data_IF_658726900626
#
_entry.id   IF_658726900626
#
_cell.length_a   1.000
_cell.length_b   1.000
_cell.length_c   1.000
_cell.angle_alpha   90.00
_cell.angle_beta   90.00
_cell.angle_gamma   90.00
#
_symmetry.space_group_name_H-M   'P 1'
#
loop_
_entity.id
_entity.type
_entity.pdbx_description
1 polymer ?
2 non-polymer ?
3 water ?
#
# COMPACT_ATOMS: atom_id res chain seq x y z
N UNK A 1 -14.94 43.65 0.60
CA UNK A 1 -15.14 44.44 -0.67
C UNK A 1 -14.23 45.70 -0.75
N UNK A 2 -13.72 45.99 -1.93
CA UNK A 2 -13.09 47.27 -2.18
C UNK A 2 -13.98 48.08 -3.12
N UNK A 3 -13.84 49.41 -3.09
CA UNK A 3 -14.67 50.30 -3.89
C UNK A 3 -13.87 51.27 -4.76
N UNK A 4 -12.56 51.13 -4.74
CA UNK A 4 -11.65 51.98 -5.50
C UNK A 4 -10.59 51.07 -6.09
N UNK A 5 -10.04 51.48 -7.23
CA UNK A 5 -8.91 50.77 -7.80
C UNK A 5 -7.76 50.90 -6.80
N UNK A 6 -7.16 49.76 -6.44
CA UNK A 6 -6.19 49.69 -5.35
C UNK A 6 -4.98 48.85 -5.75
N UNK A 7 -3.78 49.29 -5.35
CA UNK A 7 -2.69 48.36 -5.67
C UNK A 7 -2.78 47.03 -4.88
N UNK A 8 -2.77 45.92 -5.61
CA UNK A 8 -2.53 44.57 -5.07
C UNK A 8 -1.69 44.58 -3.78
N UNK A 9 -0.51 45.22 -3.89
CA UNK A 9 0.44 45.46 -2.80
C UNK A 9 -0.22 45.92 -1.52
N UNK A 10 -1.21 46.81 -1.64
CA UNK A 10 -1.90 47.39 -0.51
C UNK A 10 -2.91 46.45 0.15
N UNK A 11 -3.42 45.50 -0.63
CA UNK A 11 -4.41 44.53 -0.15
C UNK A 11 -3.74 43.28 0.45
N UNK A 12 -2.63 42.86 -0.16
CA UNK A 12 -1.93 41.63 0.17
C UNK A 12 -0.56 42.00 0.72
N UNK A 13 -0.45 42.09 2.05
CA UNK A 13 0.77 42.61 2.64
C UNK A 13 1.98 41.71 2.39
N UNK A 14 1.77 40.38 2.34
CA UNK A 14 2.84 39.41 2.04
C UNK A 14 3.32 39.60 0.60
N UNK A 15 4.56 40.04 0.44
CA UNK A 15 5.15 40.28 -0.87
C UNK A 15 4.96 39.07 -1.80
N UNK A 16 5.11 37.87 -1.27
CA UNK A 16 5.02 36.64 -2.06
C UNK A 16 3.62 36.36 -2.58
N UNK A 17 2.62 36.59 -1.73
CA UNK A 17 1.20 36.35 -2.09
C UNK A 17 0.66 37.45 -3.00
N UNK A 18 1.13 38.68 -2.80
CA UNK A 18 0.81 39.76 -3.71
C UNK A 18 1.25 39.30 -5.11
N UNK A 19 2.50 38.88 -5.21
CA UNK A 19 3.01 38.40 -6.51
C UNK A 19 2.15 37.31 -7.09
N UNK A 20 1.55 36.49 -6.22
CA UNK A 20 0.61 35.45 -6.64
C UNK A 20 -0.67 36.03 -7.24
N UNK A 21 -1.23 37.02 -6.56
CA UNK A 21 -2.38 37.70 -7.08
C UNK A 21 -2.02 38.45 -8.38
N UNK A 22 -0.90 39.19 -8.42
CA UNK A 22 -0.48 39.79 -9.69
C UNK A 22 -0.53 38.77 -10.83
N UNK A 23 0.24 37.69 -10.70
CA UNK A 23 0.26 36.62 -11.68
C UNK A 23 -1.12 36.13 -12.00
N UNK A 24 -1.93 35.93 -10.98
CA UNK A 24 -3.21 35.31 -11.16
C UNK A 24 -4.14 36.11 -11.99
N UNK A 25 -3.90 37.41 -12.02
CA UNK A 25 -4.69 38.40 -12.79
C UNK A 25 -3.97 38.92 -14.02
N UNK A 26 -2.75 38.43 -14.24
CA UNK A 26 -2.01 38.78 -15.45
C UNK A 26 -1.62 40.26 -15.50
N UNK A 27 -1.27 40.84 -14.36
CA UNK A 27 -0.74 42.21 -14.31
C UNK A 27 0.79 42.19 -14.34
N UNK A 28 1.39 43.28 -14.81
CA UNK A 28 2.82 43.39 -14.89
C UNK A 28 3.46 43.63 -13.49
N UNK A 29 2.72 44.22 -12.56
CA UNK A 29 3.31 44.60 -11.28
C UNK A 29 2.35 44.48 -10.10
N UNK A 30 2.91 44.32 -8.90
CA UNK A 30 2.09 44.43 -7.68
C UNK A 30 1.58 45.87 -7.38
N UNK A 31 2.20 46.86 -8.04
CA UNK A 31 1.79 48.24 -7.96
C UNK A 31 0.59 48.54 -8.86
N UNK A 32 0.26 47.62 -9.78
CA UNK A 32 -0.93 47.77 -10.62
C UNK A 32 -2.22 47.71 -9.80
N UNK A 33 -3.12 48.65 -10.04
CA UNK A 33 -4.36 48.69 -9.27
C UNK A 33 -5.39 47.68 -9.81
N UNK A 34 -6.08 47.01 -8.87
CA UNK A 34 -7.17 46.09 -9.20
C UNK A 34 -8.52 46.66 -8.78
N UNK A 35 -9.59 46.19 -9.42
CA UNK A 35 -10.97 46.47 -8.98
C UNK A 35 -11.65 45.23 -8.40
N UNK A 36 -12.70 45.48 -7.62
CA UNK A 36 -13.53 44.39 -7.09
C UNK A 36 -13.97 43.40 -8.19
N UNK A 37 -14.50 43.91 -9.30
CA UNK A 37 -14.90 43.06 -10.42
C UNK A 37 -13.78 42.08 -10.80
N UNK A 38 -12.55 42.59 -10.82
CA UNK A 38 -11.37 41.79 -11.15
C UNK A 38 -11.07 40.77 -10.06
N UNK A 39 -11.17 41.19 -8.79
CA UNK A 39 -11.04 40.28 -7.65
C UNK A 39 -12.14 39.20 -7.61
N UNK A 40 -13.33 39.57 -8.08
CA UNK A 40 -14.46 38.63 -8.25
C UNK A 40 -14.25 37.64 -9.41
N UNK A 41 -13.28 37.89 -10.29
CA UNK A 41 -13.04 37.05 -11.46
C UNK A 41 -12.10 35.87 -11.18
N UNK A 42 -11.75 35.67 -9.90
CA UNK A 42 -10.76 34.67 -9.52
C UNK A 42 -11.46 33.48 -8.94
N UNK A 43 -11.49 32.38 -9.67
CA UNK A 43 -12.14 31.22 -9.15
C UNK A 43 -11.12 30.08 -8.87
N UNK A 44 -9.83 30.36 -9.02
CA UNK A 44 -8.83 29.31 -8.88
C UNK A 44 -7.42 29.90 -8.74
N UNK A 45 -6.67 29.41 -7.76
CA UNK A 45 -5.32 29.89 -7.45
C UNK A 45 -4.39 28.71 -7.18
N UNK A 46 -3.33 28.61 -8.00
CA UNK A 46 -2.34 27.56 -7.81
C UNK A 46 -1.00 28.17 -7.36
N UNK A 47 -0.68 27.99 -6.09
CA UNK A 47 0.46 28.66 -5.52
C UNK A 47 1.13 27.78 -4.51
N UNK A 48 1.65 26.68 -5.02
CA UNK A 48 2.46 25.77 -4.26
C UNK A 48 3.92 26.27 -4.25
N UNK A 49 4.60 26.16 -3.12
CA UNK A 49 6.05 26.48 -3.03
C UNK A 49 6.40 27.91 -3.42
N UNK A 50 5.53 28.83 -2.99
CA UNK A 50 5.60 30.21 -3.38
C UNK A 50 6.13 31.07 -2.25
N UNK A 51 6.59 30.44 -1.18
CA UNK A 51 7.25 31.15 -0.10
C UNK A 51 6.26 32.09 0.64
N UNK A 52 5.00 31.70 0.64
CA UNK A 52 3.92 32.48 1.26
C UNK A 52 3.82 32.23 2.78
N UNK A 53 3.79 33.29 3.60
CA UNK A 53 3.58 33.16 5.08
C UNK A 53 2.17 33.62 5.54
N UNK A 54 1.41 34.18 4.61
CA UNK A 54 0.25 35.00 4.94
C UNK A 54 -0.69 35.30 3.76
N UNK A 55 -1.91 34.78 3.84
CA UNK A 55 -2.95 34.97 2.82
C UNK A 55 -3.89 36.15 3.11
N UNK A 56 -3.50 37.04 4.03
CA UNK A 56 -4.23 38.31 4.23
C UNK A 56 -4.57 38.96 2.91
N UNK A 57 -5.82 39.37 2.74
CA UNK A 57 -6.27 39.89 1.46
C UNK A 57 -7.19 38.94 0.73
N UNK A 58 -6.89 37.65 0.72
CA UNK A 58 -7.77 36.64 0.10
C UNK A 58 -9.22 36.82 0.53
N UNK A 59 -9.45 37.41 1.71
CA UNK A 59 -10.81 37.70 2.17
C UNK A 59 -11.58 38.42 1.08
N UNK A 60 -10.91 39.30 0.35
CA UNK A 60 -11.54 40.03 -0.72
C UNK A 60 -11.78 39.24 -2.02
N UNK A 61 -11.62 37.91 -2.01
CA UNK A 61 -11.88 37.08 -3.21
C UNK A 61 -13.06 36.15 -3.03
N UNK A 62 -14.29 36.69 -3.12
CA UNK A 62 -15.47 35.90 -2.74
C UNK A 62 -15.71 34.59 -3.54
N UNK A 63 -15.08 34.42 -4.71
CA UNK A 63 -15.44 33.35 -5.64
C UNK A 63 -14.44 32.17 -5.76
N UNK A 64 -13.41 32.14 -4.92
CA UNK A 64 -12.36 31.12 -5.07
C UNK A 64 -12.99 29.75 -4.87
N UNK A 65 -12.65 28.82 -5.77
CA UNK A 65 -13.18 27.45 -5.66
C UNK A 65 -12.11 26.42 -5.42
N UNK A 66 -11.05 26.55 -6.20
CA UNK A 66 -9.94 25.63 -6.17
C UNK A 66 -8.81 26.42 -5.55
N UNK A 67 -8.35 26.04 -4.37
CA UNK A 67 -7.24 26.77 -3.77
C UNK A 67 -6.07 25.85 -3.41
N UNK A 68 -4.92 26.02 -4.06
CA UNK A 68 -3.74 25.18 -3.85
C UNK A 68 -2.56 25.92 -3.17
N UNK A 69 -2.34 25.66 -1.89
CA UNK A 69 -1.36 26.45 -1.14
C UNK A 69 -0.32 25.56 -0.52
N UNK A 70 -0.09 24.41 -1.15
CA UNK A 70 0.82 23.44 -0.60
C UNK A 70 2.23 23.93 -0.75
N UNK A 71 3.01 23.86 0.31
CA UNK A 71 4.44 24.16 0.20
C UNK A 71 4.82 25.52 0.67
N UNK A 72 3.96 26.16 1.46
CA UNK A 72 4.27 27.50 1.91
C UNK A 72 4.60 27.51 3.39
N UNK A 73 4.38 28.63 4.08
CA UNK A 73 4.75 28.76 5.48
C UNK A 73 3.58 29.32 6.29
N UNK A 74 2.37 28.97 5.87
CA UNK A 74 1.20 29.42 6.56
C UNK A 74 1.11 28.74 7.91
N UNK A 75 0.90 29.53 8.95
CA UNK A 75 0.55 29.03 10.29
C UNK A 75 -0.90 29.36 10.62
N UNK A 76 -1.36 30.56 10.23
CA UNK A 76 -2.75 30.99 10.37
C UNK A 76 -3.54 30.84 9.07
N UNK A 77 -4.83 30.53 9.17
CA UNK A 77 -5.72 30.51 8.01
C UNK A 77 -7.10 31.09 8.33
N UNK A 78 -7.07 32.15 9.14
CA UNK A 78 -8.27 32.90 9.44
C UNK A 78 -8.80 33.50 8.15
N UNK A 79 -7.91 34.00 7.30
CA UNK A 79 -8.29 34.76 6.11
C UNK A 79 -9.24 33.98 5.21
N UNK A 80 -9.25 32.64 5.35
CA UNK A 80 -10.13 31.77 4.58
C UNK A 80 -11.53 31.61 5.14
N UNK A 81 -11.79 32.02 6.38
CA UNK A 81 -13.02 31.59 7.07
C UNK A 81 -14.18 31.54 6.09
N UNK A 82 -14.40 32.67 5.43
CA UNK A 82 -15.67 32.94 4.71
C UNK A 82 -15.68 32.76 3.19
N UNK A 83 -14.61 32.23 2.62
CA UNK A 83 -14.62 31.88 1.20
C UNK A 83 -15.51 30.67 1.01
N UNK A 84 -16.81 30.87 1.03
CA UNK A 84 -17.77 29.77 1.02
C UNK A 84 -17.83 28.91 -0.26
N UNK A 85 -17.28 29.39 -1.36
CA UNK A 85 -17.30 28.65 -2.62
C UNK A 85 -16.12 27.65 -2.79
N UNK A 86 -15.29 27.58 -1.76
CA UNK A 86 -14.15 26.71 -1.74
C UNK A 86 -14.66 25.27 -1.78
N UNK A 87 -14.18 24.52 -2.79
CA UNK A 87 -14.48 23.10 -2.99
C UNK A 87 -13.25 22.19 -2.90
N UNK A 88 -12.07 22.77 -3.09
CA UNK A 88 -10.87 21.99 -3.15
C UNK A 88 -9.84 22.83 -2.46
N UNK A 89 -9.13 22.26 -1.51
CA UNK A 89 -8.24 23.06 -0.70
C UNK A 89 -6.98 22.30 -0.32
N UNK A 90 -5.84 22.83 -0.73
CA UNK A 90 -4.59 22.22 -0.42
C UNK A 90 -3.79 23.08 0.49
N UNK A 91 -3.59 22.61 1.72
CA UNK A 91 -2.74 23.28 2.69
C UNK A 91 -1.63 22.36 3.20
N UNK A 92 -1.24 21.36 2.43
CA UNK A 92 -0.18 20.45 2.85
C UNK A 92 1.17 21.12 2.86
N UNK A 93 2.11 20.63 3.66
CA UNK A 93 3.44 21.18 3.74
C UNK A 93 3.41 22.64 3.97
N UNK A 94 2.74 23.03 5.05
CA UNK A 94 2.91 24.36 5.59
C UNK A 94 3.46 24.23 7.00
N UNK A 95 3.27 25.27 7.83
CA UNK A 95 3.68 25.32 9.24
C UNK A 95 2.48 25.46 10.18
N UNK A 96 1.38 24.79 9.87
CA UNK A 96 0.19 24.81 10.73
C UNK A 96 0.34 23.86 11.91
N UNK A 97 0.39 24.40 13.13
CA UNK A 97 0.49 23.59 14.36
C UNK A 97 -0.84 23.33 15.02
N UNK A 98 -1.86 24.08 14.63
CA UNK A 98 -3.06 24.11 15.41
C UNK A 98 -4.21 24.65 14.60
N UNK A 99 -5.44 24.28 14.93
CA UNK A 99 -6.63 24.75 14.20
C UNK A 99 -7.75 25.12 15.15
N UNK A 100 -8.34 26.31 15.01
CA UNK A 100 -9.46 26.58 15.91
C UNK A 100 -10.72 25.74 15.58
N UNK A 101 -11.45 25.31 16.59
CA UNK A 101 -12.79 24.83 16.31
C UNK A 101 -13.39 25.89 15.40
N UNK A 102 -14.01 25.44 14.32
CA UNK A 102 -14.91 26.35 13.61
C UNK A 102 -14.33 27.16 12.48
N UNK A 103 -13.05 27.00 12.21
CA UNK A 103 -12.46 27.66 11.07
C UNK A 103 -13.16 27.26 9.77
N UNK A 104 -13.64 26.02 9.68
CA UNK A 104 -14.45 25.55 8.54
C UNK A 104 -15.97 25.52 8.78
N UNK A 105 -16.45 26.22 9.81
CA UNK A 105 -17.89 26.51 9.95
C UNK A 105 -18.55 27.00 8.67
N UNK A 106 -17.86 27.81 7.89
CA UNK A 106 -18.46 28.41 6.70
C UNK A 106 -18.09 27.78 5.35
N UNK A 107 -17.24 26.76 5.33
CA UNK A 107 -16.80 26.13 4.08
C UNK A 107 -17.69 24.93 3.67
N UNK A 108 -18.97 25.21 3.50
CA UNK A 108 -19.99 24.19 3.27
C UNK A 108 -19.83 23.40 1.96
N UNK A 109 -19.12 23.96 0.97
CA UNK A 109 -18.98 23.29 -0.34
C UNK A 109 -17.67 22.53 -0.55
N UNK A 110 -16.84 22.49 0.49
CA UNK A 110 -15.57 21.79 0.45
C UNK A 110 -15.81 20.30 0.24
N UNK A 111 -15.24 19.78 -0.85
CA UNK A 111 -15.21 18.35 -1.14
C UNK A 111 -13.83 17.68 -0.95
N UNK A 112 -12.75 18.43 -1.07
CA UNK A 112 -11.42 17.86 -0.92
C UNK A 112 -10.58 18.76 -0.03
N UNK A 113 -10.06 18.20 1.06
CA UNK A 113 -9.29 18.96 2.04
C UNK A 113 -7.98 18.27 2.37
N UNK A 114 -6.87 18.77 1.83
CA UNK A 114 -5.56 18.20 2.12
C UNK A 114 -4.87 19.06 3.16
N UNK A 115 -4.62 18.43 4.33
CA UNK A 115 -3.92 19.05 5.48
C UNK A 115 -2.62 18.29 5.89
N UNK A 116 -2.11 17.45 4.99
CA UNK A 116 -0.95 16.56 5.24
C UNK A 116 0.33 17.31 5.50
N UNK A 117 1.32 16.67 6.14
CA UNK A 117 2.64 17.30 6.33
C UNK A 117 2.58 18.66 6.99
N UNK A 118 1.76 18.73 8.03
CA UNK A 118 1.76 19.85 8.92
C UNK A 118 2.25 19.36 10.29
N UNK A 119 2.03 20.12 11.35
CA UNK A 119 2.47 19.72 12.67
C UNK A 119 1.33 19.79 13.65
N UNK A 120 0.14 19.41 13.19
CA UNK A 120 -1.03 19.30 14.06
C UNK A 120 -0.77 18.26 15.13
N UNK A 121 -1.20 18.54 16.33
CA UNK A 121 -0.99 17.67 17.46
C UNK A 121 -2.32 17.15 17.95
N UNK A 122 -3.35 17.99 17.86
CA UNK A 122 -4.69 17.56 18.20
C UNK A 122 -5.71 18.34 17.43
N UNK A 123 -6.96 17.90 17.58
CA UNK A 123 -8.06 18.52 16.87
C UNK A 123 -9.26 18.61 17.78
N UNK A 124 -9.90 19.77 17.83
CA UNK A 124 -11.04 19.97 18.66
C UNK A 124 -12.22 19.23 18.10
N UNK A 125 -13.24 19.08 18.93
CA UNK A 125 -14.49 18.45 18.57
C UNK A 125 -15.20 19.15 17.41
N UNK A 126 -15.83 18.36 16.55
CA UNK A 126 -16.59 18.93 15.44
C UNK A 126 -15.88 19.94 14.54
N UNK A 127 -14.55 19.90 14.46
CA UNK A 127 -13.80 20.85 13.65
C UNK A 127 -14.16 20.76 12.16
N UNK A 128 -14.89 19.70 11.79
CA UNK A 128 -15.38 19.48 10.43
C UNK A 128 -16.90 19.27 10.39
N UNK A 129 -17.63 19.68 11.43
CA UNK A 129 -19.10 19.49 11.51
C UNK A 129 -19.88 19.79 10.24
N UNK A 130 -19.59 20.93 9.61
CA UNK A 130 -20.44 21.45 8.56
C UNK A 130 -19.97 21.09 7.15
N UNK A 131 -19.01 20.17 7.03
CA UNK A 131 -18.46 19.78 5.74
C UNK A 131 -19.17 18.51 5.22
N UNK A 132 -20.48 18.66 5.00
CA UNK A 132 -21.39 17.55 4.63
C UNK A 132 -21.17 17.03 3.22
N UNK A 133 -20.62 17.87 2.35
CA UNK A 133 -20.27 17.46 1.00
C UNK A 133 -18.82 16.93 0.91
N UNK A 134 -18.06 17.02 2.01
CA UNK A 134 -16.64 16.60 2.02
C UNK A 134 -16.51 15.09 1.89
N UNK A 135 -15.69 14.67 0.91
CA UNK A 135 -15.47 13.26 0.61
C UNK A 135 -14.01 12.81 0.78
N UNK A 136 -13.05 13.73 0.78
CA UNK A 136 -11.67 13.34 0.91
C UNK A 136 -10.96 14.20 1.93
N UNK A 137 -10.43 13.58 2.98
CA UNK A 137 -9.71 14.32 4.01
C UNK A 137 -8.33 13.73 4.27
N UNK A 138 -7.26 14.46 3.94
CA UNK A 138 -5.92 13.97 4.18
C UNK A 138 -5.22 14.65 5.33
N UNK A 139 -4.96 13.88 6.38
CA UNK A 139 -4.28 14.37 7.57
C UNK A 139 -3.02 13.59 7.82
N UNK A 140 -2.46 12.97 6.81
CA UNK A 140 -1.21 12.21 7.01
C UNK A 140 -0.02 13.11 7.35
N UNK A 141 1.01 12.54 7.95
CA UNK A 141 2.23 13.29 8.32
C UNK A 141 1.92 14.53 9.13
N UNK A 142 1.16 14.32 10.19
CA UNK A 142 1.06 15.30 11.25
C UNK A 142 1.60 14.65 12.51
N UNK A 143 1.45 15.31 13.64
CA UNK A 143 1.95 14.75 14.90
C UNK A 143 0.79 14.37 15.81
N UNK A 144 -0.31 13.95 15.19
CA UNK A 144 -1.59 13.85 15.89
C UNK A 144 -1.63 12.76 16.96
N UNK A 145 -2.11 13.16 18.12
CA UNK A 145 -2.24 12.25 19.25
C UNK A 145 -3.56 12.41 20.02
N UNK A 146 -4.27 13.52 19.84
CA UNK A 146 -5.38 13.84 20.69
C UNK A 146 -6.69 14.16 19.97
N UNK A 147 -7.55 13.16 19.84
CA UNK A 147 -8.84 13.29 19.16
C UNK A 147 -9.90 12.71 20.06
N UNK A 148 -11.11 13.27 20.01
CA UNK A 148 -12.20 12.68 20.79
C UNK A 148 -13.09 11.85 19.88
N UNK A 149 -13.91 11.05 20.54
CA UNK A 149 -15.09 10.43 19.98
C UNK A 149 -15.60 11.08 18.69
N UNK A 150 -15.71 12.42 18.66
CA UNK A 150 -16.51 13.15 17.64
C UNK A 150 -15.74 14.18 16.79
N UNK A 151 -14.43 14.11 16.78
CA UNK A 151 -13.63 14.96 15.90
C UNK A 151 -13.97 14.84 14.40
N UNK A 152 -14.60 13.74 13.98
CA UNK A 152 -14.92 13.51 12.57
C UNK A 152 -16.42 13.34 12.41
N UNK A 153 -17.16 14.12 13.18
CA UNK A 153 -18.61 14.07 13.20
C UNK A 153 -19.12 15.06 12.17
N UNK A 154 -20.25 14.72 11.56
CA UNK A 154 -20.75 15.50 10.44
C UNK A 154 -20.25 15.03 9.08
N UNK A 155 -19.13 14.27 9.05
CA UNK A 155 -18.48 13.80 7.81
C UNK A 155 -19.11 12.51 7.31
N UNK A 156 -20.39 12.63 6.95
CA UNK A 156 -21.23 11.50 6.56
C UNK A 156 -21.10 11.14 5.06
N UNK A 157 -20.47 12.00 4.26
CA UNK A 157 -20.20 11.67 2.85
C UNK A 157 -18.73 11.35 2.58
N UNK A 158 -17.96 11.22 3.64
CA UNK A 158 -16.54 10.95 3.48
C UNK A 158 -16.33 9.56 2.88
N UNK A 159 -15.46 9.51 1.88
CA UNK A 159 -15.12 8.27 1.19
C UNK A 159 -13.66 7.90 1.37
N UNK A 160 -12.75 8.87 1.54
CA UNK A 160 -11.32 8.61 1.79
C UNK A 160 -10.83 9.43 2.96
N UNK A 161 -10.18 8.78 3.91
CA UNK A 161 -9.65 9.45 5.09
C UNK A 161 -8.28 8.91 5.37
N UNK A 162 -7.26 9.74 5.26
CA UNK A 162 -5.90 9.29 5.47
C UNK A 162 -5.26 9.90 6.73
N UNK A 163 -4.94 9.02 7.69
CA UNK A 163 -4.36 9.37 8.99
C UNK A 163 -2.97 8.80 9.19
N UNK A 164 -2.31 8.42 8.11
CA UNK A 164 -0.98 7.85 8.22
C UNK A 164 0.09 8.83 8.75
N UNK A 165 1.15 8.25 9.31
CA UNK A 165 2.28 8.97 9.91
C UNK A 165 1.85 10.00 10.90
N UNK A 166 0.89 9.63 11.73
CA UNK A 166 0.60 10.37 12.96
C UNK A 166 1.02 9.53 14.18
N UNK A 167 0.50 9.88 15.36
CA UNK A 167 0.92 9.27 16.61
C UNK A 167 -0.30 8.97 17.51
N UNK A 168 -1.33 8.41 16.89
CA UNK A 168 -2.61 8.16 17.53
C UNK A 168 -2.66 6.98 18.48
N UNK A 169 -1.61 6.15 18.46
CA UNK A 169 -1.57 4.87 19.17
C UNK A 169 -2.27 4.79 20.52
N UNK A 170 -1.85 5.62 21.49
CA UNK A 170 -2.41 5.65 22.88
C UNK A 170 -3.94 5.76 22.96
N UNK A 171 -4.56 6.39 21.97
CA UNK A 171 -6.02 6.56 21.91
C UNK A 171 -6.75 5.25 21.75
N UNK A 172 -6.06 4.24 21.22
CA UNK A 172 -6.67 2.93 21.04
C UNK A 172 -6.16 1.83 21.99
N UNK A 173 -5.55 2.21 23.10
CA UNK A 173 -5.19 1.25 24.15
C UNK A 173 -6.31 1.10 25.15
N UNK A 174 -6.56 -0.11 25.58
CA UNK A 174 -7.71 -0.36 26.47
C UNK A 174 -7.59 0.36 27.82
N UNK A 175 -6.37 0.47 28.34
CA UNK A 175 -6.11 1.11 29.62
C UNK A 175 -6.11 2.61 29.50
N UNK A 176 -6.02 3.12 28.27
CA UNK A 176 -6.17 4.55 28.04
C UNK A 176 -7.26 5.15 28.93
N UNK A 177 -7.02 6.33 29.53
CA UNK A 177 -8.09 6.90 30.37
C UNK A 177 -9.42 7.06 29.59
N UNK A 178 -10.51 6.57 30.17
CA UNK A 178 -11.84 6.60 29.54
C UNK A 178 -12.12 5.45 28.58
N UNK A 179 -11.12 4.58 28.39
CA UNK A 179 -11.18 3.56 27.36
C UNK A 179 -10.64 4.07 26.03
N UNK A 180 -10.70 3.22 25.00
CA UNK A 180 -10.25 3.65 23.70
C UNK A 180 -11.25 4.57 23.03
N UNK A 181 -10.72 5.54 22.29
CA UNK A 181 -11.51 6.53 21.56
C UNK A 181 -11.95 5.93 20.23
N UNK A 182 -13.25 5.73 20.08
CA UNK A 182 -13.82 5.18 18.85
C UNK A 182 -14.20 6.30 17.87
N UNK A 183 -13.18 6.95 17.31
CA UNK A 183 -13.32 8.13 16.44
C UNK A 183 -13.63 7.83 14.98
N UNK A 184 -14.06 6.61 14.66
CA UNK A 184 -14.53 6.27 13.32
C UNK A 184 -16.02 5.94 13.32
N UNK A 185 -16.68 6.28 14.43
CA UNK A 185 -18.11 6.12 14.60
C UNK A 185 -18.78 6.84 13.45
N UNK A 186 -19.82 6.25 12.88
CA UNK A 186 -20.66 6.93 11.89
C UNK A 186 -20.12 7.02 10.47
N UNK A 187 -18.87 6.63 10.25
CA UNK A 187 -18.23 6.91 8.97
C UNK A 187 -18.68 5.87 7.91
N UNK A 188 -19.97 5.92 7.64
CA UNK A 188 -20.72 4.92 6.93
C UNK A 188 -20.45 4.82 5.44
N UNK A 189 -19.90 5.85 4.84
CA UNK A 189 -19.60 5.75 3.42
C UNK A 189 -18.15 5.51 3.15
N UNK A 190 -17.34 5.52 4.21
CA UNK A 190 -15.92 5.46 4.07
C UNK A 190 -15.52 4.21 3.27
N UNK A 191 -14.77 4.43 2.20
CA UNK A 191 -14.30 3.36 1.35
C UNK A 191 -12.78 3.10 1.50
N UNK A 192 -12.02 4.09 1.98
CA UNK A 192 -10.56 4.02 1.97
C UNK A 192 -10.01 4.60 3.26
N UNK A 193 -9.38 3.75 4.08
CA UNK A 193 -8.88 4.20 5.38
C UNK A 193 -7.42 3.83 5.52
N UNK A 194 -6.55 4.81 5.73
CA UNK A 194 -5.14 4.52 5.89
C UNK A 194 -4.66 4.94 7.24
N UNK A 195 -4.31 3.95 8.05
CA UNK A 195 -3.96 4.14 9.45
C UNK A 195 -2.53 3.68 9.69
N UNK A 196 -1.76 3.64 8.62
CA UNK A 196 -0.41 3.16 8.74
C UNK A 196 0.47 4.17 9.44
N UNK A 197 1.53 3.67 10.03
CA UNK A 197 2.54 4.50 10.66
C UNK A 197 2.01 5.42 11.75
N UNK A 198 1.26 4.84 12.67
CA UNK A 198 1.19 5.37 14.02
C UNK A 198 1.89 4.30 14.84
N UNK A 199 1.92 4.44 16.14
CA UNK A 199 2.62 3.40 16.91
C UNK A 199 1.68 2.36 17.47
N UNK A 200 0.71 1.90 16.68
CA UNK A 200 -0.42 1.13 17.23
C UNK A 200 0.02 -0.26 17.73
N UNK A 201 -0.26 -0.55 19.00
CA UNK A 201 0.09 -1.85 19.59
C UNK A 201 -1.12 -2.58 20.16
N UNK A 202 -2.31 -1.98 20.05
CA UNK A 202 -3.60 -2.63 20.37
C UNK A 202 -4.61 -2.12 19.36
N UNK A 203 -5.66 -2.89 19.18
CA UNK A 203 -6.66 -2.58 18.20
C UNK A 203 -8.02 -3.01 18.69
N UNK A 204 -8.80 -2.10 19.30
CA UNK A 204 -10.03 -2.58 19.93
C UNK A 204 -11.02 -3.07 18.90
N UNK A 205 -11.52 -4.26 19.12
CA UNK A 205 -12.69 -4.72 18.43
C UNK A 205 -13.67 -3.56 18.47
N UNK A 206 -14.42 -3.35 17.39
CA UNK A 206 -15.44 -2.27 17.33
C UNK A 206 -14.94 -0.92 16.83
N UNK A 207 -13.63 -0.70 16.73
CA UNK A 207 -13.15 0.53 16.09
C UNK A 207 -13.66 0.71 14.65
N UNK A 208 -14.00 -0.37 13.96
CA UNK A 208 -14.42 -0.27 12.58
C UNK A 208 -15.86 -0.72 12.38
N UNK A 209 -16.63 -0.84 13.46
CA UNK A 209 -17.90 -1.56 13.34
C UNK A 209 -18.91 -0.86 12.42
N UNK A 210 -18.78 0.45 12.23
CA UNK A 210 -19.74 1.18 11.40
C UNK A 210 -19.33 1.30 9.95
N UNK A 211 -18.16 0.79 9.58
CA UNK A 211 -17.59 1.01 8.27
C UNK A 211 -18.13 0.05 7.22
N UNK A 212 -19.46 -0.01 7.13
CA UNK A 212 -20.18 -0.79 6.11
C UNK A 212 -19.55 -0.72 4.71
N UNK A 213 -19.09 0.45 4.31
CA UNK A 213 -18.70 0.64 2.91
C UNK A 213 -17.21 0.51 2.65
N UNK A 214 -16.43 0.00 3.60
CA UNK A 214 -14.98 -0.02 3.44
C UNK A 214 -14.51 -1.01 2.37
N UNK A 215 -13.59 -0.55 1.51
CA UNK A 215 -12.99 -1.40 0.49
C UNK A 215 -11.51 -1.62 0.74
N UNK A 216 -10.83 -0.57 1.26
CA UNK A 216 -9.38 -0.58 1.55
C UNK A 216 -9.06 -0.13 2.96
N UNK A 217 -8.57 -1.05 3.78
CA UNK A 217 -8.04 -0.69 5.08
C UNK A 217 -6.52 -0.92 5.16
N UNK A 218 -5.74 0.14 5.42
CA UNK A 218 -4.30 0.05 5.52
C UNK A 218 -3.90 0.18 6.98
N UNK A 219 -3.42 -0.91 7.58
CA UNK A 219 -2.85 -0.86 8.94
C UNK A 219 -1.34 -1.14 8.95
N UNK A 220 -0.69 -0.92 7.81
CA UNK A 220 0.71 -1.26 7.72
C UNK A 220 1.53 -0.47 8.72
N UNK A 221 2.71 -0.97 9.03
CA UNK A 221 3.70 -0.27 9.84
C UNK A 221 3.19 0.29 11.17
N UNK A 222 2.72 -0.61 12.00
CA UNK A 222 2.35 -0.25 13.33
C UNK A 222 3.01 -1.31 14.19
N UNK A 223 2.66 -1.40 15.48
CA UNK A 223 3.28 -2.32 16.42
C UNK A 223 2.36 -3.45 16.87
N UNK A 224 1.49 -3.94 15.99
CA UNK A 224 0.42 -4.85 16.42
C UNK A 224 0.93 -6.28 16.67
N UNK A 225 0.45 -6.92 17.72
CA UNK A 225 0.92 -8.26 18.09
C UNK A 225 -0.21 -9.31 17.97
N UNK A 226 -1.45 -8.85 18.09
CA UNK A 226 -2.62 -9.67 17.79
C UNK A 226 -3.83 -8.82 17.41
N UNK A 227 -4.78 -9.48 16.77
CA UNK A 227 -6.02 -8.87 16.36
C UNK A 227 -7.14 -9.48 17.19
N UNK A 228 -8.06 -8.65 17.69
CA UNK A 228 -9.14 -9.30 18.35
C UNK A 228 -10.03 -9.99 17.33
N UNK A 229 -10.48 -11.18 17.69
CA UNK A 229 -11.56 -11.84 16.97
C UNK A 229 -12.67 -10.83 16.65
N UNK A 230 -13.05 -10.77 15.37
CA UNK A 230 -14.20 -9.99 14.98
C UNK A 230 -13.91 -8.52 14.92
N UNK A 231 -12.64 -8.13 14.82
CA UNK A 231 -12.32 -6.71 14.60
C UNK A 231 -12.66 -6.28 13.17
N UNK A 232 -12.80 -7.25 12.26
CA UNK A 232 -13.29 -7.01 10.91
C UNK A 232 -14.67 -7.59 10.66
N UNK A 233 -15.32 -8.08 11.69
CA UNK A 233 -16.62 -8.77 11.58
C UNK A 233 -17.49 -8.19 10.50
N UNK A 234 -17.76 -6.88 10.58
CA UNK A 234 -18.72 -6.19 9.68
C UNK A 234 -18.08 -5.37 8.55
N UNK A 235 -16.81 -5.64 8.20
CA UNK A 235 -16.18 -5.03 7.02
C UNK A 235 -16.43 -5.87 5.75
N UNK A 236 -17.70 -6.10 5.45
CA UNK A 236 -18.11 -7.09 4.47
C UNK A 236 -17.69 -6.73 3.04
N UNK A 237 -17.65 -5.44 2.73
CA UNK A 237 -17.29 -4.98 1.37
C UNK A 237 -15.79 -4.85 1.08
N UNK A 238 -14.98 -5.26 2.04
CA UNK A 238 -13.55 -5.06 1.98
C UNK A 238 -12.94 -5.86 0.82
N UNK A 239 -12.11 -5.18 0.01
CA UNK A 239 -11.30 -5.81 -1.07
C UNK A 239 -9.81 -5.81 -0.77
N UNK A 240 -9.31 -4.82 -0.05
CA UNK A 240 -7.89 -4.73 0.24
C UNK A 240 -7.62 -4.52 1.73
N UNK A 241 -6.83 -5.45 2.26
CA UNK A 241 -6.40 -5.46 3.65
C UNK A 241 -4.88 -5.52 3.68
N UNK A 242 -4.26 -4.52 4.28
CA UNK A 242 -2.82 -4.48 4.41
C UNK A 242 -2.40 -4.52 5.86
N UNK A 243 -1.91 -5.68 6.30
CA UNK A 243 -1.37 -5.84 7.66
C UNK A 243 0.16 -5.99 7.72
N UNK A 244 0.85 -5.73 6.61
CA UNK A 244 2.32 -5.81 6.58
C UNK A 244 2.98 -4.97 7.67
N UNK A 245 4.23 -5.31 7.99
CA UNK A 245 5.06 -4.52 8.91
C UNK A 245 4.39 -4.22 10.26
N UNK A 246 3.96 -5.25 10.96
CA UNK A 246 3.56 -5.14 12.36
C UNK A 246 4.39 -6.14 13.20
N UNK A 247 3.91 -6.58 14.36
CA UNK A 247 4.58 -7.60 15.17
C UNK A 247 3.72 -8.84 15.29
N UNK A 248 2.90 -9.09 14.30
CA UNK A 248 1.90 -10.13 14.43
C UNK A 248 2.57 -11.47 14.65
N UNK A 249 2.15 -12.11 15.74
CA UNK A 249 2.72 -13.34 16.22
C UNK A 249 1.68 -14.45 16.19
N UNK A 250 0.40 -14.07 16.33
CA UNK A 250 -0.71 -14.98 16.12
C UNK A 250 -1.86 -14.26 15.42
N UNK A 251 -2.59 -15.03 14.61
CA UNK A 251 -3.91 -14.63 14.13
C UNK A 251 -4.99 -15.52 14.75
N UNK A 252 -6.06 -14.90 15.26
CA UNK A 252 -7.18 -15.73 15.70
C UNK A 252 -7.86 -16.43 14.55
N UNK A 253 -8.58 -17.49 14.87
CA UNK A 253 -9.28 -18.30 13.87
C UNK A 253 -10.50 -17.51 13.42
N UNK A 254 -10.64 -17.30 12.12
CA UNK A 254 -11.76 -16.53 11.60
C UNK A 254 -11.75 -15.03 11.90
N UNK A 255 -10.57 -14.43 11.97
CA UNK A 255 -10.43 -12.97 11.99
C UNK A 255 -10.96 -12.40 10.67
N UNK A 256 -10.79 -13.16 9.57
CA UNK A 256 -11.23 -12.71 8.24
C UNK A 256 -12.42 -13.51 7.68
N UNK A 257 -13.21 -14.17 8.51
CA UNK A 257 -14.23 -15.07 7.95
C UNK A 257 -15.37 -14.42 7.19
N UNK A 258 -15.57 -13.13 7.42
CA UNK A 258 -16.69 -12.37 6.87
C UNK A 258 -16.28 -11.49 5.68
N UNK A 259 -15.06 -11.72 5.17
CA UNK A 259 -14.42 -10.88 4.15
C UNK A 259 -14.36 -11.56 2.78
N UNK A 260 -15.52 -11.98 2.26
CA UNK A 260 -15.54 -12.83 1.08
C UNK A 260 -15.18 -12.13 -0.21
N UNK A 261 -15.14 -10.81 -0.21
CA UNK A 261 -14.78 -10.09 -1.44
C UNK A 261 -13.31 -9.76 -1.52
N UNK A 262 -12.59 -10.17 -0.48
CA UNK A 262 -11.21 -9.76 -0.32
C UNK A 262 -10.39 -10.31 -1.45
N UNK A 263 -9.67 -9.42 -2.13
CA UNK A 263 -8.88 -9.75 -3.28
C UNK A 263 -7.40 -9.69 -2.98
N UNK A 264 -7.02 -9.07 -1.87
CA UNK A 264 -5.60 -8.83 -1.59
C UNK A 264 -5.38 -8.76 -0.09
N UNK A 265 -4.53 -9.63 0.42
CA UNK A 265 -4.23 -9.66 1.84
C UNK A 265 -2.71 -9.61 2.04
N UNK A 266 -2.21 -8.49 2.57
CA UNK A 266 -0.76 -8.36 2.80
C UNK A 266 -0.43 -8.63 4.27
N UNK A 267 0.14 -9.81 4.54
CA UNK A 267 0.50 -10.19 5.91
C UNK A 267 2.01 -10.20 6.08
N UNK A 268 2.71 -9.68 5.09
CA UNK A 268 4.15 -9.70 5.12
C UNK A 268 4.76 -9.01 6.35
N UNK A 269 6.08 -9.07 6.46
CA UNK A 269 6.85 -8.52 7.58
C UNK A 269 6.19 -8.55 8.95
N UNK A 270 5.98 -9.74 9.47
CA UNK A 270 5.59 -9.94 10.86
C UNK A 270 6.40 -11.07 11.48
N UNK A 271 5.88 -11.66 12.55
CA UNK A 271 6.54 -12.80 13.15
C UNK A 271 5.61 -13.99 13.25
N UNK A 272 4.72 -14.14 12.29
CA UNK A 272 3.81 -15.25 12.33
C UNK A 272 4.66 -16.52 12.23
N UNK A 273 4.43 -17.43 13.15
CA UNK A 273 5.10 -18.71 13.18
C UNK A 273 4.13 -19.86 12.93
N UNK A 274 2.84 -19.54 12.92
CA UNK A 274 1.77 -20.51 12.71
C UNK A 274 0.59 -19.80 12.07
N UNK A 275 -0.32 -20.58 11.48
CA UNK A 275 -1.62 -20.09 11.00
C UNK A 275 -2.71 -21.09 11.32
N UNK A 276 -3.75 -20.64 12.00
CA UNK A 276 -4.84 -21.56 12.30
C UNK A 276 -5.59 -22.02 11.04
N UNK A 277 -5.86 -23.32 10.93
CA UNK A 277 -6.70 -23.79 9.84
C UNK A 277 -8.01 -23.04 9.84
N UNK A 278 -8.55 -22.82 8.64
CA UNK A 278 -9.81 -22.11 8.46
C UNK A 278 -9.63 -20.61 8.30
N UNK A 279 -8.43 -20.11 8.63
CA UNK A 279 -8.13 -18.68 8.56
C UNK A 279 -8.34 -18.11 7.15
N UNK A 280 -8.22 -18.98 6.15
CA UNK A 280 -8.42 -18.57 4.78
C UNK A 280 -9.57 -19.33 4.08
N UNK A 281 -10.53 -19.79 4.87
CA UNK A 281 -11.60 -20.69 4.39
C UNK A 281 -12.62 -19.94 3.54
N UNK A 282 -12.93 -18.71 3.93
CA UNK A 282 -13.99 -17.98 3.30
C UNK A 282 -13.49 -16.86 2.38
N UNK A 283 -12.22 -16.93 1.97
CA UNK A 283 -11.60 -15.91 1.11
C UNK A 283 -11.54 -16.41 -0.35
N UNK A 284 -12.71 -16.70 -0.90
CA UNK A 284 -12.81 -17.36 -2.20
C UNK A 284 -12.52 -16.41 -3.36
N UNK A 285 -12.50 -15.10 -3.08
CA UNK A 285 -12.14 -14.08 -4.07
C UNK A 285 -10.64 -13.79 -4.07
N UNK A 286 -9.98 -13.88 -2.91
CA UNK A 286 -8.53 -13.59 -2.77
C UNK A 286 -7.64 -14.06 -3.94
N UNK A 287 -6.95 -13.09 -4.55
CA UNK A 287 -6.09 -13.32 -5.71
C UNK A 287 -4.61 -13.04 -5.38
N UNK A 288 -4.33 -12.26 -4.35
CA UNK A 288 -2.97 -12.05 -3.85
C UNK A 288 -2.91 -12.33 -2.35
N UNK A 289 -2.04 -13.25 -1.95
CA UNK A 289 -1.65 -13.47 -0.55
C UNK A 289 -0.13 -13.25 -0.39
N UNK A 290 0.28 -12.25 0.39
CA UNK A 290 1.71 -12.05 0.64
C UNK A 290 2.05 -12.34 2.07
N UNK A 291 2.70 -13.48 2.28
CA UNK A 291 3.16 -13.88 3.62
C UNK A 291 4.67 -13.76 3.83
N UNK A 292 5.34 -12.95 3.01
CA UNK A 292 6.80 -12.87 3.05
C UNK A 292 7.28 -12.30 4.36
N UNK A 293 8.53 -12.59 4.66
CA UNK A 293 9.17 -12.10 5.86
C UNK A 293 8.32 -12.37 7.09
N UNK A 294 8.33 -13.64 7.49
CA UNK A 294 7.70 -14.12 8.67
C UNK A 294 8.48 -15.35 9.17
N UNK A 295 7.98 -16.08 10.16
CA UNK A 295 8.73 -17.21 10.70
C UNK A 295 7.97 -18.53 10.55
N UNK A 296 7.28 -18.66 9.43
CA UNK A 296 6.52 -19.85 9.14
C UNK A 296 7.43 -21.10 8.96
N UNK A 297 6.86 -22.24 9.35
CA UNK A 297 7.46 -23.53 9.14
C UNK A 297 6.34 -24.46 8.67
N UNK A 298 5.48 -24.90 9.59
CA UNK A 298 4.35 -25.80 9.25
C UNK A 298 2.98 -25.10 9.13
N UNK A 299 2.07 -25.75 8.39
CA UNK A 299 0.71 -25.27 8.10
C UNK A 299 -0.28 -26.43 7.88
N UNK A 300 -1.46 -26.38 8.51
CA UNK A 300 -2.46 -27.43 8.31
C UNK A 300 -2.80 -27.71 6.85
N UNK A 301 -3.14 -28.97 6.55
CA UNK A 301 -3.58 -29.35 5.21
C UNK A 301 -4.91 -28.61 5.00
N UNK A 302 -4.96 -27.85 3.91
CA UNK A 302 -6.11 -26.99 3.62
C UNK A 302 -6.17 -25.64 4.31
N UNK A 303 -5.01 -25.04 4.60
CA UNK A 303 -4.95 -23.62 4.94
C UNK A 303 -5.09 -22.81 3.65
N UNK A 304 -4.68 -23.43 2.54
CA UNK A 304 -4.72 -22.86 1.21
C UNK A 304 -5.77 -23.50 0.28
N UNK A 305 -6.39 -24.59 0.71
CA UNK A 305 -7.43 -25.27 -0.06
C UNK A 305 -8.46 -24.40 -0.75
N UNK A 306 -9.15 -23.55 0.00
CA UNK A 306 -10.29 -22.80 -0.57
C UNK A 306 -9.85 -21.70 -1.53
N UNK A 307 -8.58 -21.32 -1.46
CA UNK A 307 -8.04 -20.23 -2.30
C UNK A 307 -7.89 -20.65 -3.76
N UNK A 308 -9.01 -21.03 -4.38
CA UNK A 308 -8.99 -21.51 -5.76
C UNK A 308 -8.94 -20.37 -6.79
N UNK A 309 -9.29 -19.16 -6.39
CA UNK A 309 -9.07 -17.99 -7.23
C UNK A 309 -7.66 -17.41 -7.06
N UNK A 310 -6.87 -17.91 -6.10
CA UNK A 310 -5.54 -17.33 -5.82
C UNK A 310 -4.65 -17.25 -7.07
N UNK A 311 -3.90 -16.16 -7.23
CA UNK A 311 -3.13 -15.95 -8.46
C UNK A 311 -1.64 -15.66 -8.24
N UNK A 312 -1.32 -14.96 -7.14
CA UNK A 312 0.06 -14.82 -6.64
C UNK A 312 0.12 -15.18 -5.15
N UNK A 313 1.07 -16.04 -4.82
CA UNK A 313 1.35 -16.42 -3.43
C UNK A 313 2.83 -16.19 -3.17
N UNK A 314 3.12 -15.45 -2.10
CA UNK A 314 4.47 -15.07 -1.75
C UNK A 314 4.79 -15.55 -0.31
N UNK A 315 5.76 -16.45 -0.25
CA UNK A 315 6.20 -17.05 0.99
C UNK A 315 7.70 -16.85 1.10
N UNK A 316 8.19 -15.77 0.51
CA UNK A 316 9.61 -15.51 0.53
C UNK A 316 10.05 -15.24 1.95
N UNK A 317 11.28 -15.60 2.26
CA UNK A 317 11.82 -15.38 3.59
C UNK A 317 11.01 -16.03 4.72
N UNK A 318 10.98 -17.35 4.71
CA UNK A 318 10.42 -18.10 5.80
C UNK A 318 11.33 -19.32 6.04
N UNK A 319 10.83 -20.32 6.76
CA UNK A 319 11.56 -21.55 6.99
C UNK A 319 10.63 -22.70 6.69
N UNK A 320 9.97 -22.58 5.55
CA UNK A 320 8.91 -23.49 5.16
C UNK A 320 9.37 -24.93 5.21
N UNK A 321 8.51 -25.82 5.73
CA UNK A 321 8.82 -27.27 5.78
C UNK A 321 8.42 -28.00 4.50
N UNK A 322 9.16 -29.06 4.22
CA UNK A 322 8.94 -29.92 3.06
C UNK A 322 7.45 -30.29 2.86
N UNK A 323 6.74 -30.40 3.98
CA UNK A 323 5.30 -30.68 4.02
C UNK A 323 4.52 -29.59 3.34
N UNK A 324 4.76 -28.37 3.80
CA UNK A 324 4.10 -27.18 3.25
C UNK A 324 4.30 -27.11 1.72
N UNK A 325 5.48 -27.43 1.22
CA UNK A 325 5.71 -27.46 -0.23
C UNK A 325 4.73 -28.42 -0.94
N UNK A 326 4.39 -29.55 -0.30
CA UNK A 326 3.41 -30.52 -0.86
C UNK A 326 2.00 -29.95 -0.92
N UNK A 327 1.60 -29.17 0.08
CA UNK A 327 0.29 -28.48 0.07
C UNK A 327 0.20 -27.49 -1.09
N UNK A 328 1.24 -26.67 -1.22
CA UNK A 328 1.35 -25.66 -2.27
C UNK A 328 1.21 -26.32 -3.63
N UNK A 329 2.03 -27.35 -3.85
CA UNK A 329 1.97 -28.12 -5.06
C UNK A 329 0.56 -28.70 -5.23
N UNK A 330 -0.02 -29.14 -4.11
CA UNK A 330 -1.39 -29.65 -4.12
C UNK A 330 -2.32 -28.58 -4.68
N UNK A 331 -2.24 -27.37 -4.13
CA UNK A 331 -3.09 -26.26 -4.55
C UNK A 331 -3.04 -26.08 -6.06
N UNK A 332 -1.84 -26.10 -6.62
CA UNK A 332 -1.63 -25.88 -8.05
C UNK A 332 -2.25 -26.94 -9.00
N UNK A 333 -2.33 -28.20 -8.56
CA UNK A 333 -2.96 -29.29 -9.34
C UNK A 333 -4.47 -29.13 -9.46
N UNK A 334 -5.04 -28.30 -8.58
CA UNK A 334 -6.48 -28.13 -8.43
C UNK A 334 -6.87 -26.70 -8.83
N UNK A 335 -6.36 -25.72 -8.08
CA UNK A 335 -6.58 -24.29 -8.37
C UNK A 335 -6.57 -23.98 -9.87
N UNK A 336 -5.46 -24.33 -10.51
CA UNK A 336 -5.25 -23.98 -11.90
C UNK A 336 -5.58 -22.49 -12.07
N UNK A 337 -4.96 -21.68 -11.20
CA UNK A 337 -5.01 -20.21 -11.25
C UNK A 337 -3.71 -19.60 -10.81
N UNK A 338 -3.01 -20.25 -9.89
CA UNK A 338 -1.78 -19.75 -9.31
C UNK A 338 -0.75 -19.50 -10.40
N UNK A 339 -0.28 -18.26 -10.49
CA UNK A 339 0.62 -17.81 -11.55
C UNK A 339 2.00 -17.53 -10.99
N UNK A 340 2.08 -16.63 -10.01
CA UNK A 340 3.35 -16.31 -9.36
C UNK A 340 3.47 -17.15 -8.07
N UNK A 341 4.66 -17.70 -7.84
CA UNK A 341 4.97 -18.41 -6.60
C UNK A 341 6.36 -17.99 -6.20
N UNK A 342 6.47 -17.28 -5.08
CA UNK A 342 7.76 -16.83 -4.59
C UNK A 342 8.10 -17.60 -3.31
N UNK A 343 9.19 -18.39 -3.36
CA UNK A 343 9.62 -19.19 -2.24
C UNK A 343 11.06 -18.88 -1.87
N UNK A 344 11.54 -17.69 -2.20
CA UNK A 344 12.90 -17.30 -1.89
C UNK A 344 13.24 -17.45 -0.42
N UNK A 345 14.52 -17.68 -0.17
CA UNK A 345 15.07 -17.77 1.18
C UNK A 345 14.27 -18.67 2.11
N UNK A 346 14.07 -19.91 1.67
CA UNK A 346 13.48 -20.95 2.46
C UNK A 346 14.44 -22.13 2.30
N UNK A 347 14.46 -23.06 3.25
CA UNK A 347 15.16 -24.31 3.00
C UNK A 347 14.22 -25.30 2.34
N UNK A 348 14.07 -25.19 1.03
CA UNK A 348 13.33 -26.18 0.27
C UNK A 348 14.21 -27.43 0.06
N UNK A 349 15.33 -27.28 -0.62
CA UNK A 349 16.20 -28.41 -1.00
C UNK A 349 15.63 -29.29 -2.09
N UNK A 350 16.26 -30.45 -2.32
CA UNK A 350 15.75 -31.41 -3.30
C UNK A 350 14.38 -31.93 -2.93
N UNK A 351 14.17 -32.05 -1.62
CA UNK A 351 12.96 -32.67 -1.10
C UNK A 351 11.76 -31.85 -1.49
N UNK A 352 11.85 -30.53 -1.30
CA UNK A 352 10.77 -29.63 -1.66
C UNK A 352 10.66 -29.46 -3.16
N UNK A 353 11.78 -29.23 -3.82
CA UNK A 353 11.76 -29.02 -5.26
C UNK A 353 11.11 -30.17 -6.03
N UNK A 354 11.29 -31.39 -5.53
CA UNK A 354 10.65 -32.57 -6.10
C UNK A 354 9.15 -32.45 -5.91
N UNK A 355 8.71 -32.20 -4.68
CA UNK A 355 7.30 -31.93 -4.39
C UNK A 355 6.72 -30.88 -5.35
N UNK A 356 7.48 -29.82 -5.59
CA UNK A 356 7.07 -28.72 -6.47
C UNK A 356 7.13 -29.08 -7.94
N UNK A 357 7.98 -30.03 -8.31
CA UNK A 357 7.98 -30.52 -9.69
C UNK A 357 6.74 -31.36 -10.00
N UNK A 358 6.19 -32.03 -9.00
CA UNK A 358 4.98 -32.83 -9.18
C UNK A 358 3.83 -32.01 -9.81
N UNK A 359 3.65 -30.81 -9.29
CA UNK A 359 2.62 -29.92 -9.81
C UNK A 359 3.00 -29.43 -11.21
N UNK A 360 4.22 -28.90 -11.33
CA UNK A 360 4.72 -28.46 -12.63
C UNK A 360 4.60 -29.56 -13.69
N UNK A 361 4.75 -30.82 -13.31
CA UNK A 361 4.52 -31.95 -14.21
C UNK A 361 3.04 -32.27 -14.45
N UNK A 362 2.14 -31.58 -13.75
CA UNK A 362 0.71 -31.79 -13.92
C UNK A 362 0.10 -30.81 -14.97
N UNK A 363 -0.49 -31.37 -16.04
CA UNK A 363 -1.06 -30.59 -17.15
C UNK A 363 -2.30 -29.79 -16.72
N UNK A 364 -2.11 -28.55 -16.30
CA UNK A 364 -3.13 -27.86 -15.52
C UNK A 364 -2.51 -26.82 -14.63
N UNK A 365 -1.22 -27.01 -14.35
CA UNK A 365 -0.37 -25.95 -13.84
C UNK A 365 -0.40 -24.74 -14.77
N UNK A 366 -0.76 -23.62 -14.19
CA UNK A 366 -0.77 -22.33 -14.87
C UNK A 366 0.43 -21.50 -14.47
N UNK A 367 1.33 -22.09 -13.68
CA UNK A 367 2.38 -21.35 -13.02
C UNK A 367 3.27 -20.70 -14.07
N UNK A 368 3.43 -19.38 -13.94
CA UNK A 368 4.22 -18.61 -14.90
C UNK A 368 5.55 -18.14 -14.32
N UNK A 369 5.54 -17.74 -13.06
CA UNK A 369 6.76 -17.35 -12.35
C UNK A 369 6.97 -18.23 -11.10
N UNK A 370 8.14 -18.86 -11.04
CA UNK A 370 8.61 -19.53 -9.86
C UNK A 370 9.96 -18.95 -9.51
N UNK A 371 10.08 -18.61 -8.24
CA UNK A 371 11.29 -18.05 -7.65
C UNK A 371 11.75 -18.96 -6.53
N UNK A 372 12.87 -19.63 -6.74
CA UNK A 372 13.48 -20.46 -5.73
C UNK A 372 14.89 -19.97 -5.49
N UNK A 373 15.00 -18.68 -5.22
CA UNK A 373 16.26 -18.11 -4.81
C UNK A 373 16.72 -18.74 -3.50
N UNK A 374 18.03 -18.86 -3.36
CA UNK A 374 18.61 -19.33 -2.11
C UNK A 374 17.73 -20.35 -1.38
N UNK A 375 17.40 -21.42 -2.09
CA UNK A 375 16.54 -22.42 -1.50
C UNK A 375 17.31 -23.64 -1.06
N UNK A 376 18.64 -23.54 -1.07
CA UNK A 376 19.50 -24.64 -0.70
C UNK A 376 19.35 -25.82 -1.69
N UNK A 377 19.28 -25.48 -2.98
CA UNK A 377 19.07 -26.48 -4.03
C UNK A 377 20.38 -27.03 -4.51
N UNK A 378 20.32 -28.24 -5.04
CA UNK A 378 21.47 -29.00 -5.41
C UNK A 378 21.51 -29.21 -6.90
N UNK A 379 22.54 -29.90 -7.39
CA UNK A 379 22.60 -30.21 -8.81
C UNK A 379 21.54 -31.26 -9.16
N UNK A 380 21.07 -32.03 -8.17
CA UNK A 380 20.05 -33.06 -8.45
C UNK A 380 18.61 -32.60 -8.17
N UNK A 381 18.44 -31.42 -7.59
CA UNK A 381 17.14 -30.73 -7.67
C UNK A 381 16.90 -30.23 -9.11
N UNK A 382 17.98 -30.02 -9.85
CA UNK A 382 17.91 -29.58 -11.23
C UNK A 382 17.55 -30.69 -12.22
N UNK A 383 17.92 -31.95 -11.95
CA UNK A 383 17.47 -33.08 -12.81
C UNK A 383 15.94 -33.11 -12.83
N UNK A 384 15.40 -32.73 -11.68
CA UNK A 384 13.99 -32.85 -11.41
C UNK A 384 13.30 -31.61 -11.95
N UNK A 385 13.88 -30.44 -11.75
CA UNK A 385 13.32 -29.26 -12.34
C UNK A 385 13.37 -29.34 -13.87
N UNK A 386 14.52 -29.69 -14.41
CA UNK A 386 14.65 -29.85 -15.85
C UNK A 386 13.45 -30.63 -16.38
N UNK A 387 13.12 -31.76 -15.76
CA UNK A 387 11.98 -32.58 -16.20
C UNK A 387 10.76 -31.74 -16.59
N UNK A 388 10.42 -30.79 -15.72
CA UNK A 388 9.27 -29.91 -15.93
C UNK A 388 9.54 -28.84 -17.00
N UNK A 389 10.74 -28.26 -16.99
CA UNK A 389 11.12 -27.24 -17.98
C UNK A 389 10.91 -27.67 -19.42
N UNK A 390 10.88 -28.97 -19.68
CA UNK A 390 10.58 -29.51 -21.00
C UNK A 390 9.08 -29.55 -21.29
N UNK A 391 8.30 -29.67 -20.22
CA UNK A 391 6.87 -29.91 -20.29
C UNK A 391 6.04 -28.68 -19.93
N UNK A 392 6.21 -28.18 -18.70
CA UNK A 392 5.43 -27.07 -18.21
C UNK A 392 5.50 -25.88 -19.17
N UNK A 393 4.59 -25.89 -20.14
CA UNK A 393 4.59 -24.90 -21.21
C UNK A 393 4.18 -23.51 -20.76
N UNK A 394 3.40 -23.41 -19.69
CA UNK A 394 2.98 -22.11 -19.15
C UNK A 394 4.10 -21.37 -18.41
N UNK A 395 5.18 -22.09 -18.07
CA UNK A 395 6.24 -21.51 -17.24
C UNK A 395 7.12 -20.55 -18.04
N UNK A 396 7.18 -19.30 -17.56
CA UNK A 396 7.88 -18.22 -18.24
C UNK A 396 9.08 -17.64 -17.47
N UNK A 397 9.03 -17.63 -16.14
CA UNK A 397 10.11 -17.05 -15.33
C UNK A 397 10.61 -18.08 -14.30
N UNK A 398 11.93 -18.23 -14.19
CA UNK A 398 12.54 -19.14 -13.20
C UNK A 398 13.78 -18.52 -12.54
N UNK A 399 13.67 -18.25 -11.24
CA UNK A 399 14.77 -17.63 -10.51
C UNK A 399 15.33 -18.65 -9.56
N UNK A 400 16.62 -18.95 -9.74
CA UNK A 400 17.38 -19.91 -8.94
C UNK A 400 18.68 -19.31 -8.39
N UNK A 401 18.77 -17.98 -8.40
CA UNK A 401 19.90 -17.26 -7.86
C UNK A 401 20.29 -17.72 -6.46
N UNK A 402 21.59 -17.60 -6.16
CA UNK A 402 22.15 -17.92 -4.85
C UNK A 402 21.84 -19.34 -4.37
N UNK A 403 22.03 -20.29 -5.29
CA UNK A 403 21.94 -21.72 -5.01
C UNK A 403 23.21 -22.42 -5.42
N UNK A 404 23.49 -23.55 -4.82
CA UNK A 404 24.63 -24.33 -5.23
C UNK A 404 24.27 -25.28 -6.36
N UNK A 405 24.09 -24.73 -7.55
CA UNK A 405 23.66 -25.52 -8.68
C UNK A 405 24.83 -26.26 -9.31
N UNK A 406 25.96 -25.59 -9.46
CA UNK A 406 27.09 -26.16 -10.16
C UNK A 406 26.84 -26.40 -11.65
N UNK A 407 27.85 -26.88 -12.35
CA UNK A 407 27.81 -26.97 -13.80
C UNK A 407 26.94 -28.13 -14.30
N UNK A 408 27.01 -29.23 -13.58
CA UNK A 408 26.27 -30.44 -13.94
C UNK A 408 24.80 -30.11 -13.73
N UNK A 409 24.54 -29.26 -12.74
CA UNK A 409 23.19 -28.76 -12.50
C UNK A 409 22.71 -27.81 -13.57
N UNK A 410 23.54 -26.85 -13.94
CA UNK A 410 23.21 -25.91 -15.02
C UNK A 410 23.01 -26.64 -16.36
N UNK A 411 23.90 -27.56 -16.71
CA UNK A 411 23.78 -28.29 -17.95
C UNK A 411 22.39 -28.89 -18.05
N UNK A 412 21.88 -29.44 -16.95
CA UNK A 412 20.56 -30.08 -16.94
C UNK A 412 19.57 -29.11 -17.52
N UNK A 413 19.67 -27.87 -17.06
CA UNK A 413 18.71 -26.83 -17.41
C UNK A 413 18.85 -26.38 -18.86
N UNK A 414 20.08 -26.33 -19.38
CA UNK A 414 20.24 -25.97 -20.80
C UNK A 414 19.64 -27.05 -21.73
N UNK A 415 19.89 -28.33 -21.46
CA UNK A 415 19.26 -29.38 -22.29
C UNK A 415 17.74 -29.32 -22.19
N UNK A 416 17.24 -28.89 -21.04
CA UNK A 416 15.80 -28.73 -20.86
C UNK A 416 15.28 -27.53 -21.66
N UNK A 417 15.94 -26.38 -21.49
CA UNK A 417 15.49 -25.13 -22.11
C UNK A 417 15.64 -25.14 -23.63
N UNK A 418 16.57 -25.96 -24.12
CA UNK A 418 16.71 -26.16 -25.56
C UNK A 418 15.61 -27.06 -26.11
N UNK A 419 14.73 -27.55 -25.23
CA UNK A 419 13.76 -28.55 -25.64
C UNK A 419 12.51 -27.85 -26.17
N UNK A 420 11.85 -28.46 -27.18
CA UNK A 420 10.70 -27.84 -27.89
C UNK A 420 9.57 -27.23 -27.01
N UNK A 421 9.31 -27.83 -25.85
CA UNK A 421 8.24 -27.41 -24.94
C UNK A 421 8.64 -26.34 -23.95
N UNK A 422 9.89 -25.93 -24.01
CA UNK A 422 10.34 -24.77 -23.23
C UNK A 422 9.85 -23.44 -23.82
N UNK A 423 9.08 -22.72 -23.01
CA UNK A 423 8.57 -21.40 -23.36
C UNK A 423 9.12 -20.36 -22.40
N UNK A 424 10.25 -20.67 -21.77
CA UNK A 424 10.80 -19.81 -20.71
C UNK A 424 11.32 -18.50 -21.32
N UNK A 425 10.92 -17.38 -20.73
CA UNK A 425 11.34 -16.07 -21.16
C UNK A 425 12.52 -15.56 -20.32
N UNK A 426 12.57 -15.94 -19.03
CA UNK A 426 13.59 -15.42 -18.11
C UNK A 426 14.21 -16.50 -17.24
N UNK A 427 15.53 -16.49 -17.16
CA UNK A 427 16.27 -17.44 -16.35
C UNK A 427 17.30 -16.65 -15.54
N UNK A 428 17.26 -16.81 -14.23
CA UNK A 428 18.20 -16.16 -13.35
C UNK A 428 19.04 -17.25 -12.71
N UNK A 429 20.34 -17.27 -12.98
CA UNK A 429 21.23 -18.27 -12.38
C UNK A 429 22.45 -17.64 -11.74
N UNK A 430 22.32 -16.38 -11.31
CA UNK A 430 23.35 -15.69 -10.57
C UNK A 430 23.74 -16.46 -9.30
N UNK A 431 25.01 -16.35 -8.91
CA UNK A 431 25.62 -17.10 -7.79
C UNK A 431 25.15 -18.56 -7.68
N UNK A 432 25.46 -19.33 -8.70
CA UNK A 432 25.05 -20.70 -8.70
C UNK A 432 26.24 -21.67 -8.74
N UNK A 433 27.43 -21.17 -8.42
CA UNK A 433 28.63 -21.99 -8.41
C UNK A 433 29.12 -22.30 -9.84
N UNK A 434 29.24 -21.26 -10.66
CA UNK A 434 29.61 -21.40 -12.09
C UNK A 434 30.89 -20.66 -12.48
N UNK A 435 31.64 -21.20 -13.43
CA UNK A 435 32.81 -20.51 -13.98
C UNK A 435 32.39 -19.53 -15.10
N UNK A 436 33.31 -18.68 -15.58
CA UNK A 436 33.02 -17.89 -16.79
C UNK A 436 32.88 -18.89 -17.93
N UNK A 437 33.87 -19.79 -18.09
CA UNK A 437 33.78 -20.87 -19.10
C UNK A 437 32.35 -21.43 -19.13
N UNK A 438 31.85 -21.80 -17.96
CA UNK A 438 30.48 -22.26 -17.82
C UNK A 438 29.54 -21.20 -18.36
N UNK A 439 29.55 -20.02 -17.73
CA UNK A 439 28.59 -18.95 -18.05
C UNK A 439 28.60 -18.59 -19.54
N UNK A 440 29.77 -18.62 -20.18
CA UNK A 440 29.86 -18.33 -21.61
C UNK A 440 29.25 -19.44 -22.45
N UNK A 441 29.46 -20.69 -22.07
CA UNK A 441 28.85 -21.80 -22.80
C UNK A 441 27.32 -21.73 -22.71
N UNK A 442 26.85 -21.34 -21.53
CA UNK A 442 25.44 -21.25 -21.22
C UNK A 442 24.83 -20.17 -22.10
N UNK A 443 25.36 -18.96 -21.98
CA UNK A 443 24.93 -17.81 -22.78
C UNK A 443 24.78 -18.17 -24.26
N UNK A 444 25.77 -18.89 -24.78
CA UNK A 444 25.86 -19.18 -26.20
C UNK A 444 24.77 -20.15 -26.64
N UNK A 445 24.60 -21.24 -25.90
CA UNK A 445 23.60 -22.24 -26.25
C UNK A 445 22.14 -21.72 -26.09
N UNK A 446 21.94 -20.76 -25.22
CA UNK A 446 20.60 -20.18 -25.04
C UNK A 446 20.20 -19.05 -26.03
N UNK A 447 21.13 -18.65 -26.90
CA UNK A 447 20.80 -17.73 -27.99
C UNK A 447 19.83 -18.40 -28.95
N UNK A 448 19.84 -19.74 -28.93
CA UNK A 448 18.96 -20.56 -29.75
C UNK A 448 17.61 -20.76 -29.10
N UNK A 449 17.49 -20.41 -27.83
CA UNK A 449 16.26 -20.61 -27.08
C UNK A 449 15.30 -19.57 -27.60
N UNK A 450 14.19 -20.06 -28.13
CA UNK A 450 13.29 -19.23 -28.89
C UNK A 450 12.62 -18.19 -28.04
N UNK A 451 12.13 -18.58 -26.86
CA UNK A 451 11.37 -17.66 -26.01
C UNK A 451 12.19 -16.77 -25.09
N UNK A 452 13.50 -16.99 -24.96
CA UNK A 452 14.26 -16.38 -23.86
C UNK A 452 14.67 -14.90 -24.03
N UNK A 453 13.84 -13.97 -23.56
CA UNK A 453 14.17 -12.53 -23.53
C UNK A 453 15.42 -12.25 -22.67
N UNK A 454 15.42 -12.77 -21.43
CA UNK A 454 16.24 -12.30 -20.28
C UNK A 454 17.12 -13.44 -19.66
N UNK A 455 18.41 -13.17 -19.42
CA UNK A 455 19.32 -14.20 -18.86
C UNK A 455 20.40 -13.60 -17.99
N UNK A 456 20.36 -13.86 -16.68
CA UNK A 456 21.38 -13.37 -15.72
C UNK A 456 22.29 -14.47 -15.21
N UNK A 457 23.61 -14.22 -15.25
CA UNK A 457 24.63 -15.21 -14.88
C UNK A 457 25.74 -14.65 -13.96
N UNK A 458 25.38 -13.61 -13.22
CA UNK A 458 26.33 -12.87 -12.36
C UNK A 458 26.75 -13.64 -11.10
N UNK A 459 27.84 -13.17 -10.50
CA UNK A 459 28.42 -13.80 -9.31
C UNK A 459 28.80 -15.25 -9.58
N UNK A 460 29.32 -15.49 -10.78
CA UNK A 460 29.81 -16.80 -11.17
C UNK A 460 31.17 -16.61 -11.80
N UNK A 461 32.17 -16.39 -10.94
CA UNK A 461 33.45 -15.80 -11.34
C UNK A 461 34.67 -16.72 -11.14
N UNK A 462 34.83 -17.70 -12.02
CA UNK A 462 36.04 -18.52 -12.05
C UNK A 462 36.40 -18.76 -13.52
N UNK A 463 37.62 -18.43 -13.91
CA UNK A 463 38.08 -18.72 -15.28
C UNK A 463 38.66 -20.13 -15.40
N UNK A 464 37.84 -21.08 -15.86
CA UNK A 464 38.22 -22.50 -16.04
C UNK A 464 38.66 -23.19 -14.74
X LIG B 1 4.41 44.23 1.60
#
# INVERSE_FOLDING_TARGET
TITVSTPIKQIFPDDAFAETIKANLKKKSVTDAVTQNELNSIDQIIANNSDIKSVQGIQYLPNVRYLALGGNKLHDISALKELTNLGWLNLSNNQLETLPQGVFEKLTNLTTLNLSNNQLTSLPQGVFERLASLTTLNLSNNNLANLNDRVFEGLTNLTTLNLSNNNLARLWKHANPGGPIYFLKGLTNLTTLNLSNNGFDELPKEVFKDLTSLTTLNLSNNQLTSLPQGVFERLTNLTTLNLSNNQLTSLPQGVFERLTNLTTLNLSNNQLTSLPQGVFERLTSLTTLNLSNNQLTSLPKGVLERLTNLKTLNLSNNQITKEVCRHVAELLKQAASLHELHLSNNNIGEEGAAELVEALLHPGSTLETLDLSNCNLTKEACREIARALKQATTLHELHLSNNNIGEEGAAELVEALLHPGSTLETLDLSNCNLTKEACREIARALKQATSLHELHLSNNNIGS
CA CA
#
